data_IF_155154393731
#
_entry.id   IF_155154393731
#
_cell.length_a   1.000
_cell.length_b   1.000
_cell.length_c   1.000
_cell.angle_alpha   90.00
_cell.angle_beta   90.00
_cell.angle_gamma   90.00
#
_symmetry.space_group_name_H-M   'P 1'
#
loop_
_entity.id
_entity.type
_entity.pdbx_description
1 polymer ?
#
# COMPACT_ATOMS: atom_id res chain seq x y z
N UNK A 1 -9.29 -8.50 -14.60
CA UNK A 1 -10.75 -7.35 -13.44
C UNK A 1 -9.11 -6.18 -13.67
N UNK A 2 -9.88 -4.69 -13.39
CA UNK A 2 -9.26 -3.17 -13.52
C UNK A 2 -8.98 -3.44 -12.10
N UNK A 3 -8.38 -2.33 -11.75
CA UNK A 3 -8.07 -1.89 -10.50
C UNK A 3 -9.60 -1.42 -9.49
N UNK A 4 -10.54 -0.94 -10.61
CA UNK A 4 -11.87 -0.47 -9.73
C UNK A 4 -12.37 -1.99 -9.46
N UNK A 5 -12.13 -2.85 -10.25
CA UNK A 5 -13.05 -4.32 -9.97
C UNK A 5 -12.30 -4.83 -8.66
N UNK A 6 -11.13 -4.50 -8.78
CA UNK A 6 -10.45 -5.01 -6.92
C UNK A 6 -10.99 -4.02 -6.23
N UNK A 7 -10.85 -2.86 -6.54
CA UNK A 7 -10.95 -2.05 -4.91
C UNK A 7 -12.58 -1.85 -4.36
N UNK A 8 -13.36 -2.65 -5.94
CA UNK A 8 -15.02 -3.07 -5.40
C UNK A 8 -14.65 -4.41 -4.52
N UNK A 9 -14.04 -5.07 -4.95
CA UNK A 9 -13.87 -6.41 -3.91
C UNK A 9 -13.38 -6.48 -3.32
N UNK A 10 -12.63 -5.43 -2.69
CA UNK A 10 -11.98 -5.45 -1.22
C UNK A 10 -13.24 -5.49 -0.46
N UNK A 11 -13.89 -4.06 -0.74
CA UNK A 11 -14.66 -3.81 0.10
C UNK A 11 -15.49 -4.35 0.49
N UNK A 12 -16.34 -5.44 0.00
CA UNK A 12 -17.12 -6.59 0.13
C UNK A 12 -16.53 -7.85 1.34
N UNK A 13 -15.01 -8.03 0.75
CA UNK A 13 -14.35 -8.97 1.14
C UNK A 13 -14.71 -9.45 2.90
N UNK A 14 -14.85 -8.52 3.78
CA UNK A 14 -15.29 -8.49 5.35
C UNK A 14 -16.16 -7.67 5.61
N UNK A 15 -17.42 -8.51 6.45
CA UNK A 15 -18.43 -8.06 6.95
C UNK A 15 -18.65 -7.06 7.74
N UNK A 16 -17.20 -7.01 8.32
CA UNK A 16 -17.42 -5.62 9.35
C UNK A 16 -16.40 -4.28 8.32
N UNK A 17 -17.28 -3.01 8.84
CA UNK A 17 -16.51 -1.93 8.53
C UNK A 17 -15.33 -1.88 8.84
N UNK A 18 -15.22 -1.92 10.11
CA UNK A 18 -14.08 -1.63 10.92
C UNK A 18 -13.29 -2.81 11.71
N UNK A 19 -11.90 -3.27 11.63
CA UNK A 19 -11.52 -4.41 12.58
C UNK A 19 -10.07 -3.86 12.95
N UNK A 20 -9.67 -3.74 13.93
CA UNK A 20 -8.76 -3.57 15.12
C UNK A 20 -7.78 -4.57 14.90
N UNK A 21 -7.91 -5.68 14.31
CA UNK A 21 -6.72 -6.78 14.59
C UNK A 21 -5.84 -6.79 13.45
N UNK A 22 -4.80 -7.08 13.38
CA UNK A 22 -3.91 -7.69 12.58
C UNK A 22 -3.54 -9.02 12.17
N UNK A 23 -4.32 -9.95 12.74
CA UNK A 23 -4.33 -11.26 12.49
C UNK A 23 -4.01 -11.80 11.33
N UNK A 24 -5.18 -11.44 10.62
CA UNK A 24 -5.79 -11.54 9.34
C UNK A 24 -4.51 -11.08 8.35
N UNK A 25 -4.35 -9.57 8.43
CA UNK A 25 -2.89 -9.49 7.36
C UNK A 25 -1.84 -10.28 8.05
N UNK A 26 -1.30 -10.57 9.10
CA UNK A 26 -0.48 -10.91 9.43
C UNK A 26 -1.05 -12.59 9.04
N UNK A 27 -1.58 -13.13 8.47
CA UNK A 27 -1.95 -14.35 8.06
C UNK A 27 -1.38 -14.35 6.31
N UNK A 28 -1.79 -13.62 5.63
CA UNK A 28 -1.48 -13.02 4.19
C UNK A 28 -0.45 -12.46 4.18
N UNK A 29 0.47 -11.77 4.72
CA UNK A 29 1.84 -11.56 4.18
C UNK A 29 2.74 -12.65 4.83
N UNK A 30 2.46 -13.89 5.97
CA UNK A 30 3.12 -14.69 5.67
C UNK A 30 3.07 -15.68 4.85
N UNK A 31 2.10 -15.67 4.14
CA UNK A 31 1.62 -16.52 2.78
C UNK A 31 2.36 -16.15 1.50
N UNK A 32 2.25 -14.87 1.93
CA UNK A 32 3.14 -14.18 0.59
C UNK A 32 4.85 -14.51 0.48
N UNK A 33 5.22 -14.03 2.08
CA UNK A 33 6.55 -14.19 2.22
C UNK A 33 7.25 -13.02 2.27
N UNK A 34 5.95 -12.13 3.05
CA UNK A 34 7.06 -10.53 2.84
C UNK A 34 7.63 -10.63 3.89
N UNK A 35 8.88 -9.94 3.20
CA UNK A 35 10.04 -9.33 4.46
C UNK A 35 10.65 -8.60 3.86
N UNK A 36 10.74 -7.10 4.72
CA UNK A 36 11.57 -5.73 4.31
C UNK A 36 13.47 -5.94 4.76
N UNK A 37 13.93 -6.34 3.45
CA UNK A 37 15.12 -5.98 3.74
C UNK A 37 15.69 -4.15 4.01
N UNK A 38 14.47 -3.83 3.47
CA UNK A 38 15.38 -1.62 3.24
C UNK A 38 14.49 -1.77 4.94
N UNK A 39 15.56 -0.09 5.02
CA UNK A 39 14.96 0.65 6.05
C UNK A 39 13.29 1.01 6.05
N UNK A 40 12.45 0.81 6.39
CA UNK A 40 11.12 1.36 6.62
C UNK A 40 10.53 2.25 7.20
N UNK A 41 10.27 3.89 7.16
CA UNK A 41 10.03 4.91 7.83
C UNK A 41 8.46 4.88 7.86
N UNK A 42 7.85 4.79 9.10
CA UNK A 42 6.33 4.93 9.39
C UNK A 42 6.39 6.74 9.99
N UNK A 43 5.68 7.34 9.08
CA UNK A 43 4.62 8.94 9.14
C UNK A 43 3.51 8.60 9.95
N UNK A 44 3.49 9.10 10.91
CA UNK A 44 2.28 9.00 12.15
C UNK A 44 1.39 10.22 12.33
N UNK A 45 0.66 10.93 12.63
CA UNK A 45 0.06 12.25 13.28
C UNK A 45 -0.92 12.77 12.57
N UNK A 46 -1.74 13.37 13.16
CA UNK A 46 -2.82 14.49 12.70
C UNK A 46 -2.81 15.54 12.03
N UNK A 47 -1.72 15.61 12.06
CA UNK A 47 -1.13 17.00 10.72
C UNK A 47 0.20 16.69 9.75
N UNK A 48 0.32 17.33 9.20
CA UNK A 48 2.11 17.43 8.37
C UNK A 48 2.37 16.24 7.70
N UNK A 49 1.87 15.22 7.96
CA UNK A 49 2.19 13.67 7.64
C UNK A 49 2.53 13.35 6.08
N UNK A 50 1.73 13.93 4.95
CA UNK A 50 1.89 13.98 3.47
C UNK A 50 3.14 15.66 3.47
N UNK A 51 3.65 16.34 3.81
CA UNK A 51 4.71 17.02 3.77
C UNK A 51 6.11 16.57 4.27
N UNK A 52 5.92 15.69 5.39
CA UNK A 52 6.58 14.82 6.18
C UNK A 52 7.64 14.22 5.08
N UNK A 53 6.05 13.04 4.52
CA UNK A 53 6.87 12.36 3.18
C UNK A 53 7.10 12.50 2.27
N UNK A 54 7.04 13.90 1.75
CA UNK A 54 7.26 14.28 0.33
C UNK A 54 8.62 15.00 0.94
N UNK A 55 9.41 15.23 1.60
CA UNK A 55 10.13 16.21 1.99
C UNK A 55 11.19 14.64 2.58
N UNK A 56 11.15 13.71 2.92
CA UNK A 56 11.92 12.83 2.88
C UNK A 56 11.97 11.95 1.50
N UNK A 57 10.94 11.57 0.57
CA UNK A 57 10.89 11.40 -0.14
C UNK A 57 12.33 11.97 -0.91
N UNK A 58 11.95 13.43 -1.45
CA UNK A 58 12.46 14.37 -2.09
C UNK A 58 14.34 14.11 -1.17
N UNK A 59 14.27 14.03 -0.67
CA UNK A 59 16.03 14.32 0.28
C UNK A 59 16.60 12.61 0.25
N UNK A 60 16.07 11.54 0.48
CA UNK A 60 16.49 10.13 -0.08
C UNK A 60 16.68 10.00 -1.78
N UNK A 61 15.80 10.33 -2.44
CA UNK A 61 16.20 10.34 -4.03
C UNK A 61 17.31 11.29 -4.42
N UNK A 62 17.18 12.57 -3.94
CA UNK A 62 18.48 13.34 -4.09
C UNK A 62 19.92 12.52 -3.65
N UNK A 63 19.49 12.06 -2.72
CA UNK A 63 20.65 11.67 -2.18
C UNK A 63 21.05 10.49 -2.76
N UNK A 64 20.68 9.40 -3.78
CA UNK A 64 20.96 8.27 -4.79
C UNK A 64 19.98 7.16 -4.61
N UNK A 65 18.85 7.11 -3.43
CA UNK A 65 18.38 6.04 -2.68
C UNK A 65 17.14 5.85 -3.72
N UNK A 66 17.08 4.77 -4.42
CA UNK A 66 15.43 4.05 -4.75
C UNK A 66 14.57 4.14 -3.60
N UNK A 67 13.48 4.97 -4.06
CA UNK A 67 12.33 5.10 -3.03
C UNK A 67 11.18 4.40 -3.32
N UNK A 68 10.47 3.92 -2.37
CA UNK A 68 8.79 3.52 -2.24
C UNK A 68 8.08 4.37 -1.30
N UNK A 69 6.87 4.85 -1.36
CA UNK A 69 6.20 5.86 -0.81
C UNK A 69 4.69 5.23 -0.49
N UNK A 70 4.52 4.72 0.39
CA UNK A 70 2.42 4.63 0.85
C UNK A 70 1.90 5.95 1.84
N UNK A 71 0.93 6.43 1.09
CA UNK A 71 0.47 7.49 1.87
C UNK A 71 -1.08 7.36 1.84
N UNK A 72 -1.98 7.67 2.59
CA UNK A 72 -3.84 7.52 2.65
C UNK A 72 -4.00 8.89 3.39
N UNK A 73 -5.09 9.14 3.08
CA UNK A 73 -6.30 8.69 1.64
C UNK A 73 -5.66 9.23 0.41
N UNK A 74 -6.11 9.07 -0.80
CA UNK A 74 -6.16 9.76 -2.04
C UNK A 74 -6.89 10.75 -2.16
N UNK A 75 -6.17 11.54 -2.94
CA UNK A 75 -7.37 12.55 -3.79
C UNK A 75 -8.38 12.24 -4.69
N UNK A 76 -7.62 11.69 -6.00
CA UNK A 76 -8.71 11.67 -7.31
C UNK A 76 -8.18 9.80 -7.41
N UNK A 77 -7.20 9.43 -7.09
CA UNK A 77 -7.20 7.96 -7.46
C UNK A 77 -6.28 7.10 -6.83
N UNK A 78 -6.47 5.70 -6.44
CA UNK A 78 -6.18 4.89 -5.17
C UNK A 78 -4.42 5.48 -5.86
N UNK A 79 -4.39 4.74 -6.86
CA UNK A 79 -2.60 4.74 -7.27
C UNK A 79 -1.92 5.74 -6.87
N UNK A 80 -2.65 7.14 -6.43
CA UNK A 80 -2.13 8.11 -5.89
C UNK A 80 -1.29 7.73 -4.43
N UNK A 81 -1.39 6.74 -4.07
CA UNK A 81 -1.25 6.00 -3.13
C UNK A 81 0.48 5.42 -2.70
N UNK A 82 0.61 5.30 -3.84
CA UNK A 82 2.12 4.28 -3.82
C UNK A 82 2.96 5.14 -4.95
N UNK A 83 4.18 5.49 -4.59
CA UNK A 83 4.88 6.15 -5.49
C UNK A 83 6.31 5.25 -5.10
N UNK A 84 6.78 5.35 -6.41
CA UNK A 84 8.33 4.07 -6.73
C UNK A 84 9.07 5.72 -7.31
N UNK A 85 9.77 5.81 -6.50
CA UNK A 85 11.17 6.56 -7.23
C UNK A 85 10.89 7.72 -7.68
N UNK A 86 9.47 8.24 -6.89
CA UNK A 86 9.16 9.59 -6.91
C UNK A 86 8.04 9.85 -7.68
N UNK A 87 7.52 8.94 -8.28
CA UNK A 87 6.58 9.15 -9.43
C UNK A 87 4.84 8.00 -9.08
N UNK A 88 3.88 8.77 -8.81
CA UNK A 88 2.62 7.68 -8.56
C UNK A 88 2.86 6.58 -9.59
N UNK A 89 2.30 4.90 -8.83
CA UNK A 89 2.78 4.15 -9.31
C UNK A 89 1.29 4.10 -10.39
N UNK A 90 1.45 3.11 -11.92
CA UNK A 90 0.27 3.38 -12.75
C UNK A 90 -0.52 2.05 -11.68
N UNK A 91 -2.15 2.67 -12.14
CA UNK A 91 -3.13 1.48 -12.49
C UNK A 91 -2.69 -0.51 -12.49
N UNK A 92 -2.26 -0.21 -13.58
CA UNK A 92 -1.73 -1.47 -14.24
C UNK A 92 -0.66 -2.23 -13.39
N UNK A 93 0.24 -1.38 -12.89
CA UNK A 93 0.95 -1.81 -11.92
C UNK A 93 0.88 -2.70 -11.14
N UNK A 94 -0.45 -1.72 -10.31
CA UNK A 94 -0.95 -2.61 -9.06
C UNK A 94 -1.72 -3.99 -9.21
N UNK A 95 -2.62 -3.92 -10.40
CA UNK A 95 -3.37 -5.09 -10.85
C UNK A 95 -2.75 -6.50 -10.24
N UNK A 96 -1.28 -7.10 -10.81
CA UNK A 96 -1.22 -8.20 -10.51
C UNK A 96 -0.80 -8.04 -8.84
N UNK A 97 -0.94 -7.03 -8.08
CA UNK A 97 -0.23 -7.37 -7.14
C UNK A 97 -1.44 -7.70 -5.89
N UNK A 98 -2.77 -7.25 -6.82
CA UNK A 98 -4.22 -7.36 -6.01
C UNK A 98 -4.37 -9.24 -6.37
N UNK A 99 -3.90 -9.28 -7.31
CA UNK A 99 -4.15 -11.14 -7.69
C UNK A 99 -3.46 -11.63 -6.76
N UNK A 100 -1.78 -11.40 -6.57
CA UNK A 100 -1.16 -12.56 -5.85
C UNK A 100 -1.54 -12.29 -4.47
N UNK A 101 -2.33 -11.18 -3.47
CA UNK A 101 -2.81 -11.16 -2.58
C UNK A 101 -4.39 -12.28 -2.40
N UNK A 102 -5.11 -12.04 -3.58
CA UNK A 102 -6.34 -12.70 -3.53
C UNK A 102 -5.73 -14.07 -3.69
N UNK A 103 -4.89 -14.22 -4.27
CA UNK A 103 -4.56 -16.47 -3.93
C UNK A 103 -3.92 -16.65 -2.59
N UNK A 104 -3.13 -15.47 -2.05
CA UNK A 104 -2.60 -15.88 -1.18
C UNK A 104 -3.52 -16.06 0.47
N UNK A 105 -4.83 -15.46 -0.06
CA UNK A 105 -5.51 -15.00 0.98
C UNK A 105 -6.59 -16.55 1.45
N UNK A 106 -6.38 -16.96 0.53
CA UNK A 106 -7.14 -17.90 0.46
C UNK A 106 -8.96 -17.88 0.58
N UNK A 107 -9.16 -18.33 2.66
CA UNK A 107 -10.56 -17.84 2.90
C UNK A 107 -10.52 -17.25 3.91
N UNK A 108 -9.29 -16.49 4.01
CA UNK A 108 -9.21 -15.55 4.88
C UNK A 108 -9.66 -14.16 4.22
N UNK A 109 -10.74 -13.51 5.00
CA UNK A 109 -11.50 -12.06 4.26
C UNK A 109 -10.34 -10.69 4.75
#
# INVERSE_FOLDING_TARGET
MTLQDWLAHCEQLHPQTIDMGLERVKQVAQRLQLAFECPVITVAGTNGKGSTCAMLESVLRQAGYKTGLYTSPHLVHFEERCRLHGEPALANELVPHFQRVENARGDTS
#
